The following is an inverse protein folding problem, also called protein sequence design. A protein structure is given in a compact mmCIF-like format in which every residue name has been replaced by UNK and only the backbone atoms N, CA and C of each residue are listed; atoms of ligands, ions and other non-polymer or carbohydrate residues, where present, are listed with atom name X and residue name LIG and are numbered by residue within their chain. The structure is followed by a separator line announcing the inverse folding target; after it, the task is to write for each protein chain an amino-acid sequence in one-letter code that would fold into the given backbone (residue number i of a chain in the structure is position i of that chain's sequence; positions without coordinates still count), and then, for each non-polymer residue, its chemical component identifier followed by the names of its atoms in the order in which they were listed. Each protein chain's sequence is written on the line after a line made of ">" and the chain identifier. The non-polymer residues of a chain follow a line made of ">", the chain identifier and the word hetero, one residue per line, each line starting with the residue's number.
data_IF_743958244881
#
_entry.id   IF_743958244881
#
_cell.length_a   1.000
_cell.length_b   1.000
_cell.length_c   1.000
_cell.angle_alpha   90.00
_cell.angle_beta   90.00
_cell.angle_gamma   90.00
#
_symmetry.space_group_name_H-M   'P 1'
#
loop_
_entity.id
_entity.type
_entity.pdbx_description
1 polymer ?
#
# COMPACT_ATOMS: atom_id res chain seq x y z
N UNK A 1 -2.52 -18.93 -6.39
CA UNK A 1 -2.22 -19.28 -5.32
C UNK A 1 -3.03 -17.70 -4.37
N UNK A 2 -3.72 -18.00 -2.74
CA UNK A 2 -4.98 -17.25 -2.52
C UNK A 2 -3.86 -16.11 -1.69
N UNK A 3 -4.88 -15.22 -1.77
CA UNK A 3 -3.80 -13.56 -0.88
C UNK A 3 -4.84 -13.29 0.11
N UNK A 4 -4.29 -13.03 1.17
CA UNK A 4 -5.14 -12.82 2.44
C UNK A 4 -5.08 -11.17 2.36
N UNK A 5 -5.46 -10.20 3.08
CA UNK A 5 -5.35 -9.02 2.92
C UNK A 5 -5.69 -8.89 4.67
N UNK A 6 -5.05 -8.24 5.18
CA UNK A 6 -4.88 -7.86 6.79
C UNK A 6 -5.49 -6.26 7.01
N UNK A 7 -6.22 -6.08 8.24
CA UNK A 7 -6.81 -5.01 8.91
C UNK A 7 -5.27 -4.40 8.67
N UNK A 8 -5.11 -3.13 8.25
CA UNK A 8 -3.71 -2.53 9.03
C UNK A 8 -3.99 -1.74 9.97
N UNK A 9 -4.86 -1.95 11.36
CA UNK A 9 -5.10 -0.86 12.46
C UNK A 9 -5.55 0.67 12.02
N UNK A 10 -4.76 0.99 10.50
CA UNK A 10 -5.13 2.74 10.40
C UNK A 10 -6.59 3.00 10.28
N UNK A 11 -7.14 4.12 11.32
CA UNK A 11 -8.19 4.37 10.90
C UNK A 11 -8.89 4.76 9.67
N UNK A 12 -8.29 5.49 8.42
CA UNK A 12 -8.22 5.58 7.19
C UNK A 12 -7.85 5.16 6.37
N UNK A 13 -6.81 4.13 6.24
CA UNK A 13 -5.72 4.08 5.60
C UNK A 13 -5.42 2.08 5.40
N UNK A 14 -6.89 1.35 5.23
CA UNK A 14 -6.79 0.06 5.92
C UNK A 14 -7.36 -0.33 4.29
N UNK A 15 -6.62 -1.58 3.44
CA UNK A 15 -7.05 -2.52 2.68
C UNK A 15 -7.74 -3.18 2.71
N UNK A 16 -8.68 -3.73 3.43
CA UNK A 16 -9.61 -4.34 4.07
C UNK A 16 -11.01 -3.40 4.21
N UNK A 17 -10.58 -2.58 5.01
CA UNK A 17 -11.53 -1.31 5.20
C UNK A 17 -12.06 -0.55 3.53
N UNK A 18 -11.36 -0.43 3.26
CA UNK A 18 -11.26 0.23 1.21
C UNK A 18 -11.80 -0.86 0.89
N UNK A 19 -11.15 -1.86 0.40
CA UNK A 19 -12.30 -3.14 -0.44
C UNK A 19 -14.24 -3.30 0.28
N UNK A 20 -13.91 -3.11 1.73
CA UNK A 20 -15.47 -3.25 1.72
C UNK A 20 -16.39 -1.98 1.37
N UNK A 21 -15.29 -0.82 1.62
CA UNK A 21 -16.59 0.38 0.77
C UNK A 21 -16.39 -0.25 -0.74
N UNK A 22 -15.90 -0.32 -1.33
CA UNK A 22 -16.06 -1.22 -2.98
C UNK A 22 -16.92 -2.04 -2.61
N UNK A 23 -17.29 -3.25 -2.02
CA UNK A 23 -18.13 -4.40 -2.07
C UNK A 23 -19.33 -3.03 -1.81
N UNK A 24 -19.55 -1.97 -0.72
CA UNK A 24 -20.90 -1.40 -0.45
C UNK A 24 -21.53 -0.97 -1.78
N UNK A 25 -20.07 -0.08 -2.04
CA UNK A 25 -20.49 0.29 -3.55
C UNK A 25 -21.19 -0.27 -4.69
N UNK A 26 -20.49 -1.53 -5.05
CA UNK A 26 -21.10 -2.38 -5.85
C UNK A 26 -22.39 -2.59 -5.53
N UNK A 27 -22.42 -3.23 -4.33
CA UNK A 27 -24.18 -3.30 -4.08
C UNK A 27 -24.98 -2.46 -4.09
N UNK A 28 -24.77 -0.93 -3.66
CA UNK A 28 -25.79 0.30 -3.84
C UNK A 28 -25.68 0.50 -5.41
N UNK A 29 -25.00 0.04 -6.56
CA UNK A 29 -24.95 0.24 -7.79
C UNK A 29 -25.10 -0.60 -8.63
N UNK A 30 -25.85 -1.98 -7.74
CA UNK A 30 -26.29 -3.18 -8.19
C UNK A 30 -25.80 -3.72 -9.48
N UNK A 31 -24.04 -4.07 -9.19
CA UNK A 31 -23.39 -4.22 -10.38
C UNK A 31 -23.65 -5.70 -9.91
N UNK A 32 -23.30 -6.55 -11.22
CA UNK A 32 -23.25 -8.37 -11.51
C UNK A 32 -21.79 -8.71 -10.93
N UNK A 33 -21.64 -9.69 -10.91
CA UNK A 33 -20.22 -10.18 -10.23
C UNK A 33 -19.09 -10.61 -11.70
N UNK A 34 -19.85 -10.21 -12.31
CA UNK A 34 -18.69 -10.30 -13.86
C UNK A 34 -18.33 -8.71 -13.95
N UNK A 35 -19.06 -7.94 -12.80
CA UNK A 35 -18.40 -6.47 -13.69
C UNK A 35 -17.01 -6.05 -12.20
N UNK A 36 -16.04 -5.47 -12.67
CA UNK A 36 -15.40 -4.68 -12.02
C UNK A 36 -15.91 -4.03 -10.56
N UNK A 37 -15.49 -4.27 -9.41
CA UNK A 37 -15.87 -3.86 -8.44
C UNK A 37 -15.71 -1.83 -8.11
N UNK A 38 -14.63 -1.45 -8.69
CA UNK A 38 -14.22 -0.01 -9.09
C UNK A 38 -15.54 0.78 -10.44
N UNK A 39 -16.63 0.43 -10.73
CA UNK A 39 -17.37 0.62 -11.13
C UNK A 39 -18.57 1.47 -10.76
N UNK A 40 -18.76 3.16 -11.11
CA UNK A 40 -19.59 3.70 -10.09
C UNK A 40 -21.23 3.32 -10.77
N UNK A 41 -21.28 2.38 -11.85
CA UNK A 41 -22.35 1.73 -12.47
C UNK A 41 -21.83 0.71 -13.32
N UNK A 42 -23.33 0.28 -13.63
CA UNK A 42 -23.19 -0.71 -14.67
C UNK A 42 -22.55 -0.23 -16.36
N UNK A 43 -22.69 0.54 -16.36
CA UNK A 43 -21.70 1.33 -17.62
C UNK A 43 -20.40 2.06 -17.44
N UNK A 44 -20.22 2.22 -16.74
CA UNK A 44 -19.41 3.07 -15.76
C UNK A 44 -18.41 2.46 -15.22
N UNK A 45 -17.18 2.54 -15.64
CA UNK A 45 -16.14 1.94 -14.56
C UNK A 45 -14.97 3.35 -14.26
N UNK A 46 -14.56 3.51 -13.10
CA UNK A 46 -13.84 4.39 -12.59
C UNK A 46 -12.54 4.14 -13.33
N UNK A 47 -12.37 5.19 -14.59
CA UNK A 47 -10.99 5.23 -14.91
C UNK A 47 -9.30 5.89 -14.48
N UNK A 48 -8.20 5.42 -14.93
CA UNK A 48 -7.22 5.48 -14.28
C UNK A 48 -6.72 7.14 -14.65
N UNK A 49 -7.41 7.75 -14.90
CA UNK A 49 -7.03 9.35 -15.57
C UNK A 49 -7.80 9.46 -14.54
N UNK A 50 -8.84 9.00 -13.60
CA UNK A 50 -10.03 10.30 -12.93
C UNK A 50 -9.34 10.13 -11.60
N UNK A 51 -8.89 8.72 -11.54
CA UNK A 51 -8.15 8.27 -10.07
C UNK A 51 -6.79 9.50 -10.25
N UNK A 52 -6.13 9.14 -11.22
CA UNK A 52 -4.83 10.22 -11.24
C UNK A 52 -5.11 11.73 -11.04
N UNK A 53 -6.08 12.22 -11.54
CA UNK A 53 -6.88 13.36 -11.00
C UNK A 53 -6.77 13.93 -9.75
N UNK A 54 -7.72 12.71 -8.72
CA UNK A 54 -8.04 13.14 -7.54
C UNK A 54 -6.30 12.90 -6.82
N UNK A 55 -5.52 11.80 -7.13
CA UNK A 55 -4.17 11.53 -6.28
C UNK A 55 -3.49 13.00 -6.76
N UNK A 56 -3.54 13.79 -7.94
CA UNK A 56 -2.77 15.01 -8.08
C UNK A 56 -3.14 16.43 -7.48
N UNK A 57 -4.34 16.29 -7.21
CA UNK A 57 -5.17 17.25 -6.25
C UNK A 57 -4.96 17.38 -4.78
N UNK A 58 -5.18 15.60 -4.18
CA UNK A 58 -4.43 15.27 -2.75
C UNK A 58 -2.92 15.64 -2.95
N UNK A 59 -2.10 15.97 -3.59
CA UNK A 59 -0.92 16.12 -3.52
C UNK A 59 -0.42 17.36 -3.55
N UNK A 60 -0.98 18.00 -4.67
CA UNK A 60 -1.38 19.45 -4.74
C UNK A 60 -1.68 20.39 -3.04
N UNK A 61 -2.55 19.48 -2.53
CA UNK A 61 -3.26 20.15 -0.82
C UNK A 61 -1.83 19.63 0.05
N UNK A 62 -1.37 18.98 0.05
CA UNK A 62 -0.41 18.23 0.91
C UNK A 62 1.34 19.03 0.39
N UNK A 63 1.12 20.09 -0.28
CA UNK A 63 2.66 20.58 -0.98
C UNK A 63 3.78 19.43 -2.20
N UNK A 64 2.83 18.75 -2.15
CA UNK A 64 3.59 17.65 -2.94
C UNK A 64 3.32 17.82 -4.17
N UNK A 65 4.34 17.55 -5.05
CA UNK A 65 4.62 17.86 -7.07
C UNK A 65 3.74 17.23 -7.31
N UNK A 66 2.70 17.15 -8.04
CA UNK A 66 1.53 16.57 -8.68
C UNK A 66 2.10 16.14 -10.10
N UNK A 67 3.08 16.53 -10.45
CA UNK A 67 3.93 15.81 -11.62
C UNK A 67 4.31 14.43 -11.13
N UNK A 68 4.95 14.37 -9.89
CA UNK A 68 5.31 13.02 -9.33
C UNK A 68 4.17 11.95 -9.24
N UNK A 69 3.06 12.39 -9.06
CA UNK A 69 2.06 11.66 -8.66
C UNK A 69 1.04 11.05 -9.79
N UNK A 70 0.86 9.75 -9.84
CA UNK A 70 0.48 8.35 -10.44
C UNK A 70 -0.72 7.74 -9.73
N UNK A 71 -1.15 6.75 -10.39
CA UNK A 71 -1.59 5.26 -10.43
C UNK A 71 -0.46 4.69 -10.28
N UNK A 72 0.63 4.90 -10.88
CA UNK A 72 1.78 4.18 -11.09
C UNK A 72 2.42 4.69 -9.45
N UNK A 73 2.71 5.60 -9.68
CA UNK A 73 3.94 6.37 -8.26
C UNK A 73 3.57 5.56 -6.86
N UNK A 74 1.59 5.07 -6.77
CA UNK A 74 1.10 4.68 -5.72
C UNK A 74 2.13 3.15 -5.86
N UNK A 75 2.21 2.09 -6.82
CA UNK A 75 3.14 0.71 -6.95
C UNK A 75 4.48 1.16 -6.48
N UNK A 76 5.11 2.02 -6.82
CA UNK A 76 7.05 2.48 -6.28
C UNK A 76 6.62 2.69 -4.90
N UNK A 77 5.75 3.89 -4.42
CA UNK A 77 5.63 4.28 -3.09
C UNK A 77 5.28 2.90 -2.02
N UNK A 78 4.76 1.92 -2.24
CA UNK A 78 4.03 1.19 -1.19
C UNK A 78 4.94 -0.20 -1.50
N UNK A 79 5.88 -0.30 -2.50
CA UNK A 79 7.35 -0.98 -1.83
C UNK A 79 8.45 -0.23 -1.62
N UNK A 80 8.45 1.36 -1.93
CA UNK A 80 10.08 1.65 -1.19
C UNK A 80 8.98 1.49 0.49
N UNK A 81 8.15 2.13 0.61
CA UNK A 81 7.90 2.03 1.88
C UNK A 81 7.60 0.84 2.73
N UNK A 82 7.53 -0.52 2.30
CA UNK A 82 8.27 -1.83 2.57
C UNK A 82 8.89 -1.76 3.00
N UNK A 83 10.36 -1.40 2.12
CA UNK A 83 11.60 -1.48 2.19
C UNK A 83 11.95 -0.50 3.50
N UNK A 84 11.64 0.47 3.61
CA UNK A 84 11.92 1.53 4.65
C UNK A 84 11.33 0.70 5.96
N UNK A 85 10.61 0.31 5.90
CA UNK A 85 9.54 -0.61 6.90
C UNK A 85 10.67 -2.00 7.67
N UNK A 86 11.53 -1.88 6.66
CA UNK A 86 12.51 -3.07 7.00
C UNK A 86 12.15 -4.41 6.38
N UNK A 87 10.81 -4.71 5.64
CA UNK A 87 10.57 -5.96 4.82
C UNK A 87 11.07 -6.42 4.13
N UNK A 88 11.65 -7.58 4.26
CA UNK A 88 12.72 -8.46 3.46
C UNK A 88 11.87 -8.28 1.88
N UNK A 89 13.06 -8.62 0.75
CA UNK A 89 12.97 -8.48 -0.58
C UNK A 89 12.02 -9.38 -1.33
N UNK A 90 12.26 -10.46 -0.59
CA UNK A 90 11.64 -11.86 -0.83
C UNK A 90 9.83 -11.66 -0.64
N UNK A 91 9.72 -11.06 0.71
CA UNK A 91 8.01 -10.76 1.22
C UNK A 91 7.38 -10.01 0.33
N UNK A 92 8.34 -8.81 -0.26
CA UNK A 92 8.05 -7.38 -1.29
C UNK A 92 7.83 -8.14 -2.31
N UNK A 93 8.68 -8.87 -2.73
CA UNK A 93 8.45 -9.67 -4.14
C UNK A 93 7.25 -10.66 -4.26
N UNK A 94 6.85 -11.21 -3.33
CA UNK A 94 5.66 -11.88 -3.20
C UNK A 94 4.27 -11.05 -2.91
N UNK A 95 4.34 -10.24 -2.45
CA UNK A 95 3.42 -9.05 -2.09
C UNK A 95 3.10 -8.24 -3.15
N UNK A 96 3.76 -8.28 -3.75
CA UNK A 96 3.61 -7.19 -5.00
C UNK A 96 3.60 -8.31 -6.55
N UNK A 97 3.61 -9.48 -6.74
CA UNK A 97 3.36 -10.66 -7.78
C UNK A 97 4.61 -10.18 -8.83
N UNK A 98 5.80 -9.60 -8.42
CA UNK A 98 6.30 -9.79 -9.00
C UNK A 98 7.61 -11.21 -9.77
N UNK A 99 7.03 -11.50 -10.94
CA UNK A 99 8.12 -12.78 -11.18
C UNK A 99 9.68 -12.94 -10.94
N UNK A 100 10.25 -11.62 -11.42
CA UNK A 100 11.80 -11.43 -11.41
C UNK A 100 11.59 -10.29 -10.31
N UNK A 101 13.49 -10.18 -10.29
CA UNK A 101 14.05 -8.86 -9.94
C UNK A 101 13.69 -7.50 -10.43
N UNK A 102 12.24 -7.43 -11.33
CA UNK A 102 11.66 -6.38 -11.71
C UNK A 102 11.16 -5.22 -10.61
N UNK A 103 11.31 -5.59 -9.26
CA UNK A 103 10.74 -5.31 -8.37
C UNK A 103 11.60 -4.23 -7.55
N UNK A 104 13.04 -4.67 -7.78
CA UNK A 104 13.71 -3.90 -7.32
C UNK A 104 13.90 -2.16 -7.91
N UNK A 105 13.34 -2.39 -9.15
CA UNK A 105 13.07 -0.33 -10.26
C UNK A 105 11.77 0.29 -9.52
N UNK A 106 10.69 -0.34 -8.22
CA UNK A 106 9.91 0.21 -7.68
C UNK A 106 10.37 0.70 -6.52
N UNK A 107 11.51 0.05 -5.88
CA UNK A 107 11.79 0.29 -4.26
C UNK A 107 13.15 1.70 -4.65
N UNK A 108 13.02 2.92 -3.52
CA UNK A 108 14.05 3.91 -3.84
C UNK A 108 14.77 4.12 -2.81
N UNK A 109 15.94 4.59 -2.79
CA UNK A 109 16.42 4.55 -1.39
C UNK A 109 16.20 5.64 -0.83
N UNK A 110 15.90 5.46 0.72
CA UNK A 110 14.84 6.80 1.71
C UNK A 110 15.68 7.00 2.77
N UNK A 111 15.59 8.41 3.67
CA UNK A 111 16.09 8.51 4.63
C UNK A 111 16.20 7.14 5.52
N UNK A 112 15.06 6.81 5.91
CA UNK A 112 14.52 5.97 6.57
C UNK A 112 15.40 4.51 6.19
N UNK A 113 15.75 4.34 4.90
CA UNK A 113 16.63 3.04 4.89
C UNK A 113 18.56 3.62 5.14
N UNK A 114 18.96 5.04 4.76
CA UNK A 114 20.28 4.98 4.90
C UNK A 114 20.62 5.30 6.15
N UNK A 115 19.73 5.96 7.52
CA UNK A 115 19.98 6.55 8.47
C UNK A 115 20.77 4.99 9.20
N UNK A 116 19.82 4.23 9.47
CA UNK A 116 20.54 2.71 9.88
C UNK A 116 21.83 2.28 9.59
N UNK A 117 22.16 2.58 8.11
CA UNK A 117 22.91 1.89 7.24
C UNK A 117 24.40 2.90 7.75
N UNK A 118 24.28 4.47 8.07
CA UNK A 118 25.48 5.15 8.35
C UNK A 118 25.64 4.50 9.70
N UNK A 119 24.91 4.45 10.71
CA UNK A 119 25.23 3.99 11.85
C UNK A 119 25.99 2.96 12.19
N UNK A 120 25.80 1.40 10.96
CA UNK A 120 26.46 0.58 10.95
C UNK A 120 27.86 0.52 10.89
N UNK A 121 27.73 1.54 9.54
CA UNK A 121 29.27 1.79 8.45
C UNK A 121 30.22 2.38 9.80
N UNK A 122 29.62 3.29 10.60
CA UNK A 122 30.42 3.62 11.97
C UNK A 122 30.64 2.82 12.91
N UNK A 123 30.30 1.46 12.51
CA UNK A 123 30.71 0.28 13.84
C UNK A 123 29.64 0.84 15.71
N UNK A 124 28.59 1.16 14.85
CA UNK A 124 27.69 1.92 16.35
C UNK A 124 26.51 0.56 15.97
N UNK A 125 26.34 -0.15 16.65
CA UNK A 125 25.56 -1.39 16.60
C UNK A 125 24.09 -0.95 17.57
N UNK A 126 23.28 -0.54 17.23
CA UNK A 126 21.91 -0.68 18.26
C UNK A 126 20.82 -0.74 17.41
N UNK A 127 20.60 -1.87 17.09
CA UNK A 127 19.51 -3.03 16.61
C UNK A 127 18.31 -3.07 17.79
N UNK A 128 17.35 -1.92 18.13
CA UNK A 128 16.59 -2.39 18.62
C UNK A 128 15.38 -2.66 17.32
N UNK A 129 15.42 -4.51 17.49
CA UNK A 129 14.29 -4.26 16.33
C UNK A 129 13.11 -3.74 16.40
N UNK A 130 12.17 -3.19 16.03
CA UNK A 130 11.20 -2.45 16.55
C UNK A 130 10.03 -3.44 16.07
N UNK A 131 10.01 -4.55 16.90
CA UNK A 131 8.74 -5.33 16.37
C UNK A 131 7.61 -5.07 16.79
N UNK A 132 6.87 -4.48 16.00
CA UNK A 132 5.39 -3.88 15.78
C UNK A 132 4.53 -4.99 17.04
N UNK A 133 4.53 -4.90 18.01
CA UNK A 133 3.40 -4.98 19.30
C UNK A 133 1.64 -4.63 18.52
N UNK A 134 1.50 -5.48 17.55
CA UNK A 134 0.17 -5.97 17.55
C UNK A 134 -0.61 -6.68 18.64
N UNK A 135 -1.04 -5.91 20.09
CA UNK A 135 -1.41 -6.34 20.63
C UNK A 135 -2.50 -6.96 20.30
N UNK A 136 -2.39 -8.54 20.35
CA UNK A 136 -3.51 -9.90 20.41
C UNK A 136 -4.63 -9.27 21.75
N UNK A 137 -5.41 -8.59 21.84
CA UNK A 137 -6.49 -8.61 22.42
C UNK A 137 -7.37 -10.24 22.11
N UNK A 138 -7.26 -10.96 23.29
CA UNK A 138 -8.09 -12.69 23.27
C UNK A 138 -9.82 -11.92 22.74
N UNK A 139 -10.03 -13.08 22.08
CA UNK A 139 -11.48 -12.80 21.36
C UNK A 139 -12.17 -14.10 22.38
N UNK A 140 -13.24 -13.22 23.07
CA UNK A 140 -13.88 -14.40 23.71
C UNK A 140 -14.90 -15.30 23.27
N UNK A 141 -14.63 -16.54 23.46
CA UNK A 141 -15.78 -17.53 23.30
C UNK A 141 -16.96 -16.68 23.78
N UNK A 142 -18.09 -16.74 22.69
CA UNK A 142 -19.85 -16.71 23.27
C UNK A 142 -20.13 -16.96 21.89
#
# INVERSE_FOLDING_TARGET
>A
TSRHLCRSGHPRVCPVYGAALLLELATRNKLRSTQPICSFSRTRMLKAEELSKVLKAAAAGTGVDPHQISCHSLRSGGASSLIAGGVDSTTIKLHGRWKSSVFQRYTHYSKEVGAPLAALMAGESNLTHRATSISHRNGVHA
#
